data_IF_496583967903
#
_entry.id   IF_496583967903
#
_cell.length_a   1.000
_cell.length_b   1.000
_cell.length_c   1.000
_cell.angle_alpha   90.00
_cell.angle_beta   90.00
_cell.angle_gamma   90.00
#
_symmetry.space_group_name_H-M   'P 1'
#
loop_
_entity.id
_entity.type
_entity.pdbx_description
1 polymer ?
#
# COMPACT_ATOMS: atom_id res chain seq x y z
N UNK A 1 6.54 21.81 10.69
CA UNK A 1 6.47 20.63 10.47
C UNK A 1 5.62 19.97 10.77
N UNK A 2 4.25 20.10 10.07
CA UNK A 2 3.18 19.88 11.10
C UNK A 2 1.54 18.83 10.63
N UNK A 3 1.96 17.83 9.69
CA UNK A 3 0.80 16.79 8.92
C UNK A 3 1.83 15.31 9.10
N UNK A 4 1.35 14.57 9.26
CA UNK A 4 2.22 13.07 9.17
C UNK A 4 2.29 12.65 8.38
N UNK A 5 2.75 13.29 7.29
CA UNK A 5 3.35 12.82 6.12
C UNK A 5 4.05 11.93 6.05
N UNK A 6 3.76 10.56 5.61
CA UNK A 6 4.74 9.25 5.00
C UNK A 6 6.46 10.11 4.79
N UNK A 7 7.39 9.02 5.32
CA UNK A 7 8.46 9.02 5.09
C UNK A 7 9.04 8.90 3.57
N UNK A 8 8.18 8.38 2.38
CA UNK A 8 7.75 8.34 1.30
C UNK A 8 7.33 9.68 0.48
N UNK A 9 6.35 10.30 1.21
CA UNK A 9 5.78 11.38 0.58
C UNK A 9 6.74 12.15 0.89
N UNK A 10 7.39 12.79 1.97
CA UNK A 10 8.58 13.50 2.26
C UNK A 10 9.46 13.53 1.25
N UNK A 11 9.93 12.33 0.86
CA UNK A 11 10.84 12.17 -0.02
C UNK A 11 10.42 12.24 -1.71
N UNK A 12 9.33 12.29 -2.02
CA UNK A 12 8.20 12.45 -3.12
C UNK A 12 8.19 14.16 -3.27
N UNK A 13 8.09 14.51 -2.32
CA UNK A 13 7.55 16.23 -1.59
C UNK A 13 8.81 16.50 -1.87
N UNK A 14 9.69 16.32 -1.46
CA UNK A 14 11.70 16.90 -1.78
C UNK A 14 12.22 16.55 -3.23
N UNK A 15 11.88 15.66 -4.02
CA UNK A 15 11.91 15.51 -5.39
C UNK A 15 11.36 16.61 -6.14
N UNK A 16 9.92 16.96 -6.07
CA UNK A 16 8.96 17.42 -6.62
C UNK A 16 9.30 18.97 -6.71
N UNK A 17 9.18 19.83 -5.43
CA UNK A 17 10.09 21.15 -4.87
C UNK A 17 11.66 21.29 -5.14
N UNK A 18 12.11 20.07 -5.59
CA UNK A 18 13.78 20.81 -6.31
C UNK A 18 13.18 20.95 -8.02
N UNK A 19 12.33 19.84 -8.34
CA UNK A 19 12.07 20.61 -9.98
C UNK A 19 11.62 21.45 -9.41
N UNK A 20 10.27 22.11 -9.01
CA UNK A 20 10.00 23.42 -8.62
C UNK A 20 10.75 24.61 -8.95
N UNK A 21 11.88 24.57 -8.20
CA UNK A 21 12.81 25.52 -7.69
C UNK A 21 13.86 25.13 -9.10
N UNK A 22 14.22 23.96 -9.53
CA UNK A 22 15.04 24.80 -11.07
C UNK A 22 13.91 25.12 -11.91
N UNK A 23 12.71 24.89 -12.28
CA UNK A 23 11.73 25.84 -13.17
C UNK A 23 11.70 27.40 -13.27
N UNK A 24 11.44 27.67 -11.66
CA UNK A 24 11.24 28.79 -11.18
C UNK A 24 12.94 29.54 -11.70
N UNK A 25 13.79 29.32 -11.35
CA UNK A 25 15.41 29.26 -11.93
C UNK A 25 15.21 30.21 -13.09
N UNK A 26 14.67 29.03 -13.95
CA UNK A 26 14.80 28.62 -15.22
C UNK A 26 14.21 30.44 -16.20
N UNK A 27 12.90 30.16 -14.88
CA UNK A 27 12.06 31.97 -15.47
C UNK A 27 13.16 33.42 -14.82
N UNK A 28 14.09 32.69 -14.04
CA UNK A 28 14.35 34.24 -13.48
C UNK A 28 14.37 34.27 -11.84
N UNK A 29 13.78 33.23 -11.29
CA UNK A 29 13.73 33.91 -10.28
C UNK A 29 14.34 33.23 -9.06
N UNK A 30 14.95 33.96 -8.12
CA UNK A 30 15.88 33.76 -7.41
C UNK A 30 15.63 33.55 -5.81
N UNK A 31 14.50 34.21 -5.99
CA UNK A 31 13.75 33.83 -4.28
C UNK A 31 11.89 33.14 -4.94
N UNK A 32 11.38 33.04 -3.60
CA UNK A 32 9.74 32.86 -3.84
C UNK A 32 8.86 34.54 -3.79
N UNK A 33 9.66 35.52 -4.06
CA UNK A 33 9.25 36.41 -3.91
C UNK A 33 9.30 36.79 -5.31
N UNK A 34 7.56 37.80 -5.61
CA UNK A 34 7.52 38.14 -7.19
C UNK A 34 6.99 36.69 -8.22
N UNK A 35 7.08 35.62 -7.72
CA UNK A 35 6.37 34.40 -8.00
C UNK A 35 4.84 34.67 -8.64
N UNK A 36 4.51 34.51 -9.45
CA UNK A 36 3.45 34.56 -10.18
C UNK A 36 2.20 33.20 -10.29
N UNK A 37 1.07 33.55 -9.81
CA UNK A 37 -0.06 32.01 -10.54
C UNK A 37 0.40 31.68 -11.77
N UNK A 38 1.14 32.29 -12.97
CA UNK A 38 1.70 32.15 -14.19
C UNK A 38 2.42 31.19 -13.58
N UNK A 39 3.71 31.52 -13.31
CA UNK A 39 4.54 30.85 -13.22
C UNK A 39 4.09 29.14 -12.57
N UNK A 40 3.56 29.25 -11.79
CA UNK A 40 2.95 27.77 -11.19
C UNK A 40 2.16 26.94 -11.75
N UNK A 41 1.27 27.93 -12.93
CA UNK A 41 0.62 27.36 -14.17
C UNK A 41 1.80 26.16 -15.23
N UNK A 42 2.15 27.44 -15.61
CA UNK A 42 3.69 26.73 -16.28
C UNK A 42 4.56 25.88 -15.94
N UNK A 43 4.29 25.64 -14.77
CA UNK A 43 5.09 24.56 -13.87
C UNK A 43 4.37 22.94 -13.98
N UNK A 44 3.35 23.54 -13.64
CA UNK A 44 2.27 22.23 -14.34
C UNK A 44 2.19 21.89 -15.69
N UNK A 45 2.50 22.61 -16.60
CA UNK A 45 2.49 22.26 -17.78
C UNK A 45 3.63 21.13 -18.54
N UNK A 46 4.51 22.31 -18.02
CA UNK A 46 5.88 21.66 -17.68
C UNK A 46 6.46 20.05 -17.12
N UNK A 47 5.74 19.82 -15.88
CA UNK A 47 5.28 18.22 -15.75
C UNK A 47 4.85 17.42 -16.92
N UNK A 48 3.53 18.13 -17.26
CA UNK A 48 2.43 17.17 -18.22
C UNK A 48 3.58 17.10 -19.73
N UNK A 49 3.60 17.97 -19.98
CA UNK A 49 4.81 17.73 -21.70
C UNK A 49 6.10 17.36 -21.47
N UNK A 50 6.75 17.33 -19.90
CA UNK A 50 8.16 17.02 -20.02
C UNK A 50 8.42 18.07 -20.40
N UNK A 51 10.11 17.42 -20.38
CA UNK A 51 11.55 18.10 -21.27
C UNK A 51 12.68 16.76 -21.33
N UNK A 52 13.86 17.36 -21.68
CA UNK A 52 15.19 16.83 -22.07
C UNK A 52 15.38 16.16 -20.59
N UNK A 53 15.40 16.59 -19.56
CA UNK A 53 15.73 15.86 -18.56
C UNK A 53 14.99 14.84 -17.85
N UNK A 54 13.41 15.49 -18.32
CA UNK A 54 12.13 14.85 -17.41
C UNK A 54 11.10 14.21 -18.32
N UNK A 55 11.01 13.17 -18.17
CA UNK A 55 9.58 12.23 -19.27
C UNK A 55 8.42 13.51 -18.47
N UNK A 56 7.39 13.85 -19.38
CA UNK A 56 5.95 13.57 -18.85
C UNK A 56 5.70 12.55 -17.70
N UNK A 57 4.85 13.75 -17.18
CA UNK A 57 4.41 12.86 -15.74
C UNK A 57 2.84 12.82 -15.88
N UNK A 58 2.42 11.77 -15.89
CA UNK A 58 0.67 11.32 -15.60
C UNK A 58 0.24 12.36 -14.52
N UNK A 59 -1.09 12.60 -14.32
CA UNK A 59 -2.03 13.67 -13.92
C UNK A 59 -1.96 13.40 -12.73
N UNK A 60 -2.20 12.37 -11.90
CA UNK A 60 -1.60 11.48 -10.38
C UNK A 60 -0.73 12.24 -9.47
N UNK A 61 0.92 12.50 -10.61
CA UNK A 61 2.00 12.32 -10.33
C UNK A 61 2.32 14.31 -10.23
N UNK A 62 1.87 14.74 -11.09
CA UNK A 62 1.06 16.22 -11.92
C UNK A 62 0.76 16.76 -10.19
N UNK A 63 -0.15 16.15 -10.18
CA UNK A 63 -1.26 16.93 -8.87
C UNK A 63 -0.67 16.87 -8.04
N UNK A 64 0.13 15.20 -7.35
CA UNK A 64 1.02 15.80 -6.25
C UNK A 64 2.04 16.63 -6.16
N UNK A 65 2.57 17.06 -7.57
CA UNK A 65 3.71 18.13 -7.27
C UNK A 65 3.07 19.58 -6.96
N UNK A 66 1.37 19.73 -7.50
CA UNK A 66 1.57 20.96 -7.47
C UNK A 66 0.74 20.80 -6.04
N UNK A 67 0.27 19.92 -5.57
CA UNK A 67 0.31 19.64 -3.82
C UNK A 67 1.22 20.06 -3.18
N UNK A 68 2.70 19.61 -3.20
CA UNK A 68 3.71 20.26 -2.60
C UNK A 68 3.99 21.50 -3.26
N UNK A 69 3.87 22.03 -4.21
CA UNK A 69 4.54 23.10 -4.52
C UNK A 69 3.28 23.99 -3.73
N UNK A 70 1.56 23.97 -3.48
CA UNK A 70 0.32 24.59 -2.50
C UNK A 70 1.18 24.68 -1.14
N UNK A 71 2.01 23.78 -0.75
CA UNK A 71 2.40 23.35 0.86
C UNK A 71 3.35 24.17 0.90
N UNK A 72 4.17 24.29 0.24
CA UNK A 72 5.87 25.49 -0.20
C UNK A 72 5.26 26.73 0.33
N UNK A 73 4.08 27.31 -0.72
CA UNK A 73 3.78 29.04 -0.90
C UNK A 73 2.88 29.02 -0.02
N UNK A 74 2.39 27.95 0.46
CA UNK A 74 1.48 28.32 2.12
C UNK A 74 2.39 28.91 3.35
N UNK A 75 3.26 27.67 3.71
CA UNK A 75 4.08 27.80 4.30
C UNK A 75 5.12 29.32 4.50
N UNK A 76 5.56 29.27 3.04
CA UNK A 76 6.07 30.78 2.81
C UNK A 76 5.04 31.81 3.25
N UNK A 77 4.27 32.42 2.85
CA UNK A 77 3.26 33.27 3.30
C UNK A 77 2.71 33.62 4.72
N UNK A 78 2.53 31.84 5.78
CA UNK A 78 2.66 31.96 7.16
C UNK A 78 3.68 32.42 8.02
N UNK A 79 5.38 32.05 7.03
CA UNK A 79 6.62 32.90 7.69
C UNK A 79 6.67 34.19 7.29
N UNK A 80 5.80 34.63 6.97
CA UNK A 80 6.08 36.34 6.34
C UNK A 80 7.05 36.18 5.60
N UNK A 81 7.56 34.93 4.59
CA UNK A 81 8.48 35.27 3.25
C UNK A 81 8.24 35.63 1.97
N UNK A 82 6.43 35.75 1.73
CA UNK A 82 6.19 36.08 0.56
C UNK A 82 4.60 37.29 1.46
N UNK A 83 3.93 37.53 0.37
CA UNK A 83 2.71 38.50 0.71
C UNK A 83 1.69 38.44 0.05
N UNK A 84 1.67 37.34 -0.51
CA UNK A 84 0.53 36.01 -1.42
C UNK A 84 0.87 34.44 -1.65
N UNK A 85 -0.36 34.06 -1.74
CA UNK A 85 0.19 32.43 -2.09
C UNK A 85 0.05 32.42 -3.83
N UNK A 86 0.71 32.66 -4.43
CA UNK A 86 0.37 32.74 -5.78
C UNK A 86 -0.08 30.74 -6.37
N UNK A 87 0.20 29.89 -5.60
CA UNK A 87 -0.34 28.51 -5.86
C UNK A 87 -1.62 28.08 -5.07
N UNK A 88 -2.37 29.31 -4.11
CA UNK A 88 -3.82 29.06 -3.95
C UNK A 88 -4.62 28.62 -5.18
N UNK A 89 -4.27 28.80 -6.09
CA UNK A 89 -5.99 29.18 -7.03
C UNK A 89 -5.55 28.51 -8.33
N UNK A 90 -3.96 27.55 -8.52
CA UNK A 90 -3.94 26.62 -9.49
C UNK A 90 -4.26 25.03 -8.99
N UNK A 91 -5.24 24.88 -9.97
CA UNK A 91 -6.14 23.67 -9.47
C UNK A 91 -5.01 22.10 -9.99
N UNK A 92 -5.28 21.36 -9.49
CA UNK A 92 -4.35 20.19 -9.80
C UNK A 92 -5.04 19.45 -10.71
N UNK A 93 -4.99 18.92 -11.64
CA UNK A 93 -5.07 17.93 -12.76
C UNK A 93 -6.17 17.12 -12.03
N UNK A 94 -7.11 16.92 -12.56
CA UNK A 94 -8.57 16.51 -11.98
C UNK A 94 -8.30 15.10 -12.61
N UNK A 95 -8.01 13.88 -12.29
CA UNK A 95 -7.99 12.73 -11.93
C UNK A 95 -9.50 11.63 -11.80
N UNK A 96 -10.82 11.57 -12.63
CA UNK A 96 -11.26 10.60 -13.05
C UNK A 96 -10.68 9.56 -12.62
N UNK A 97 -10.59 9.20 -11.89
CA UNK A 97 -10.21 7.49 -11.28
C UNK A 97 -11.60 7.02 -11.03
N UNK A 98 -12.04 5.74 -11.79
CA UNK A 98 -12.31 4.95 -11.90
C UNK A 98 -12.28 4.30 -10.39
N UNK A 99 -12.46 3.28 -9.71
CA UNK A 99 -11.88 2.60 -9.21
C UNK A 99 -11.78 1.60 -9.86
N UNK A 100 -10.10 0.80 -9.96
CA UNK A 100 -9.99 -0.33 -10.67
C UNK A 100 -11.33 -1.39 -10.15
N UNK A 101 -11.76 -2.01 -11.26
CA UNK A 101 -12.68 -3.07 -10.79
C UNK A 101 -11.98 -4.18 -9.80
N UNK A 102 -12.96 -4.64 -9.29
CA UNK A 102 -12.14 -5.96 -8.20
C UNK A 102 -11.91 -7.29 -9.23
N UNK A 103 -11.06 -7.88 -8.85
CA UNK A 103 -10.64 -8.72 -9.63
C UNK A 103 -11.29 -10.01 -8.63
N UNK A 104 -11.90 -10.73 -9.47
CA UNK A 104 -12.70 -12.15 -9.20
C UNK A 104 -12.68 -13.33 -8.38
N UNK A 105 -12.95 -13.48 -7.46
CA UNK A 105 -12.99 -14.63 -6.93
C UNK A 105 -11.93 -15.85 -7.65
N UNK A 106 -12.59 -16.11 -8.77
CA UNK A 106 -12.18 -16.88 -9.12
C UNK A 106 -10.62 -16.89 -10.30
N UNK A 107 -10.18 -15.43 -10.17
CA UNK A 107 -9.17 -15.54 -10.92
C UNK A 107 -8.25 -14.98 -9.79
N UNK A 108 -8.92 -14.48 -8.59
CA UNK A 108 -7.50 -15.11 -7.02
C UNK A 108 -7.06 -16.07 -6.76
N UNK A 109 -8.37 -17.15 -7.06
CA UNK A 109 -7.91 -18.32 -7.13
C UNK A 109 -6.81 -18.93 -8.14
N UNK A 110 -7.32 -18.58 -9.03
CA UNK A 110 -5.65 -18.59 -9.88
C UNK A 110 -4.60 -18.44 -9.86
N UNK A 111 -4.52 -17.03 -9.44
CA UNK A 111 -3.49 -16.15 -8.84
C UNK A 111 -2.85 -16.91 -7.96
N UNK A 112 -3.47 -17.37 -6.53
CA UNK A 112 -2.52 -18.54 -5.73
C UNK A 112 -2.74 -19.74 -6.16
N UNK A 113 -3.27 -20.52 -6.91
CA UNK A 113 -2.90 -21.86 -7.36
C UNK A 113 -1.84 -21.36 -8.43
N UNK A 114 -1.49 -20.77 -9.12
CA UNK A 114 -0.28 -19.79 -9.74
C UNK A 114 1.14 -19.26 -9.20
N UNK A 115 1.25 -19.95 -7.98
CA UNK A 115 2.26 -19.64 -6.83
C UNK A 115 3.62 -20.12 -7.52
N UNK A 116 3.53 -21.02 -7.95
CA UNK A 116 4.80 -22.10 -8.40
C UNK A 116 4.50 -23.77 -8.35
N UNK A 117 5.31 -24.73 -8.38
CA UNK A 117 5.01 -25.80 -8.42
C UNK A 117 5.33 -26.30 -7.22
N UNK A 118 4.61 -27.12 -6.76
CA UNK A 118 4.17 -27.57 -5.34
C UNK A 118 5.28 -28.05 -4.93
N UNK A 119 5.56 -28.28 -3.22
CA UNK A 119 6.77 -28.82 -2.74
C UNK A 119 7.80 -28.09 -2.56
N UNK A 120 8.04 -27.16 -3.40
CA UNK A 120 9.11 -26.55 -2.94
C UNK A 120 9.26 -25.52 -1.90
N UNK A 121 10.36 -24.86 -1.36
CA UNK A 121 10.06 -23.86 -0.46
C UNK A 121 9.57 -22.66 -0.24
N UNK A 122 10.42 -21.99 -1.57
CA UNK A 122 9.97 -20.92 -2.28
C UNK A 122 8.49 -20.70 -2.52
N UNK A 123 7.91 -21.79 -3.20
CA UNK A 123 6.40 -21.85 -3.61
C UNK A 123 5.40 -21.88 -2.48
N UNK A 124 5.87 -22.53 -1.12
CA UNK A 124 4.94 -22.67 0.08
C UNK A 124 4.97 -20.81 0.43
N UNK A 125 6.12 -20.86 0.52
CA UNK A 125 6.38 -19.42 0.83
C UNK A 125 5.34 -17.97 0.02
N UNK A 126 5.25 -18.29 -0.93
CA UNK A 126 4.88 -17.31 -1.90
C UNK A 126 3.00 -17.92 -1.47
N UNK A 127 2.88 -19.28 -2.17
CA UNK A 127 1.16 -19.44 -1.72
C UNK A 127 0.95 -18.77 -0.22
N UNK A 128 1.58 -18.93 0.88
CA UNK A 128 1.18 -18.38 2.16
C UNK A 128 1.12 -16.89 2.04
N UNK A 129 2.05 -16.15 1.11
CA UNK A 129 2.31 -14.68 1.23
C UNK A 129 0.61 -14.18 0.61
N UNK A 130 0.55 -15.00 -1.03
CA UNK A 130 -0.93 -14.65 -1.26
C UNK A 130 -1.56 -14.44 -0.88
N UNK A 131 -2.13 -15.65 -0.10
CA UNK A 131 -3.06 -16.23 0.45
C UNK A 131 -3.41 -15.19 1.64
N UNK A 132 -2.44 -14.56 2.59
CA UNK A 132 -1.88 -13.29 3.35
C UNK A 132 -2.93 -12.01 2.93
N UNK A 133 -1.92 -11.68 2.27
CA UNK A 133 -2.47 -10.37 0.96
C UNK A 133 -3.72 -10.32 1.11
N UNK A 134 -4.63 -10.91 0.71
CA UNK A 134 -6.03 -11.46 -0.20
C UNK A 134 -6.81 -11.57 1.38
N UNK A 135 -6.76 -12.72 1.67
CA UNK A 135 -7.55 -13.07 2.91
C UNK A 135 -7.46 -12.15 4.04
N UNK A 136 -6.97 -11.43 4.05
CA UNK A 136 -6.22 -10.28 5.43
C UNK A 136 -6.57 -8.48 4.73
N UNK A 137 -6.36 -8.22 3.60
CA UNK A 137 -6.37 -6.77 2.74
C UNK A 137 -4.89 -6.09 3.42
N UNK A 138 -3.93 -7.40 3.83
CA UNK A 138 -3.07 -6.29 4.19
C UNK A 138 -2.36 -5.52 3.11
N UNK A 139 -1.65 -4.65 3.35
CA UNK A 139 -0.50 -3.60 2.58
C UNK A 139 0.52 -4.72 2.14
N UNK A 140 1.24 -4.98 1.04
CA UNK A 140 2.31 -5.37 0.95
C UNK A 140 3.17 -5.42 2.04
N UNK A 141 3.79 -4.17 2.54
CA UNK A 141 4.91 -3.44 3.43
C UNK A 141 4.57 -3.99 4.77
N UNK A 142 2.98 -4.60 5.41
CA UNK A 142 2.56 -4.99 6.37
C UNK A 142 2.66 -6.38 6.36
N UNK A 143 2.52 -7.31 5.39
CA UNK A 143 2.52 -8.80 5.09
C UNK A 143 3.96 -9.25 5.20
N UNK A 144 5.02 -8.60 4.66
CA UNK A 144 6.42 -8.75 4.96
C UNK A 144 6.78 -8.44 6.52
N UNK A 145 6.30 -7.12 6.81
CA UNK A 145 6.63 -6.79 8.10
C UNK A 145 6.65 -7.84 8.83
N UNK A 146 5.31 -8.48 9.10
CA UNK A 146 4.78 -9.68 10.03
C UNK A 146 6.27 -10.53 10.51
N UNK A 147 6.25 -10.63 11.77
CA UNK A 147 7.15 -11.84 12.27
C UNK A 147 6.03 -13.10 12.73
N UNK A 148 6.68 -14.22 13.26
CA UNK A 148 6.72 -15.55 13.35
C UNK A 148 5.22 -15.36 14.89
N UNK A 149 5.74 -14.61 15.86
CA UNK A 149 4.71 -14.48 17.00
C UNK A 149 3.59 -13.53 16.79
N UNK A 150 3.29 -12.58 15.26
CA UNK A 150 2.48 -11.92 14.73
C UNK A 150 1.27 -12.55 14.55
N UNK A 151 1.12 -14.42 14.26
CA UNK A 151 0.10 -15.36 14.65
C UNK A 151 -0.22 -15.42 15.81
N UNK A 152 -1.74 -15.53 15.90
CA UNK A 152 -2.19 -15.58 17.38
C UNK A 152 -3.87 -15.60 17.26
N UNK A 153 -4.27 -16.72 18.20
CA UNK A 153 -5.52 -17.62 18.00
C UNK A 153 -6.34 -17.23 16.30
N UNK A 154 -6.17 -17.51 15.30
CA UNK A 154 -6.32 -17.80 14.01
C UNK A 154 -6.76 -16.20 13.57
N UNK A 155 -5.74 -15.65 13.61
CA UNK A 155 -5.50 -14.04 13.03
C UNK A 155 -4.19 -13.78 13.29
N UNK A 156 -3.91 -12.19 12.72
CA UNK A 156 -2.63 -11.91 12.06
C UNK A 156 -2.16 -10.50 12.58
N UNK A 157 -1.75 -9.94 13.94
CA UNK A 157 -0.98 -8.39 13.82
C UNK A 157 -0.59 -7.92 13.19
N UNK A 158 -0.99 -6.86 12.28
CA UNK A 158 -0.72 -6.15 11.44
C UNK A 158 -0.32 -4.97 11.89
N UNK A 159 0.92 -4.70 11.34
CA UNK A 159 1.36 -3.25 12.12
C UNK A 159 1.53 -1.84 10.88
N UNK A 160 0.63 -1.09 10.71
CA UNK A 160 0.84 -0.13 9.94
C UNK A 160 1.47 1.11 10.00
N UNK A 161 1.33 2.11 9.23
CA UNK A 161 1.98 3.39 9.85
C UNK A 161 1.52 3.99 10.62
N UNK A 162 2.62 4.59 11.48
CA UNK A 162 3.18 5.54 12.11
C UNK A 162 2.46 4.67 13.68
N UNK A 163 3.08 3.30 13.82
CA UNK A 163 2.83 2.45 14.76
C UNK A 163 1.62 1.98 15.38
N UNK A 164 0.40 2.19 14.64
CA UNK A 164 -1.03 1.73 14.78
C UNK A 164 -0.53 -0.07 14.18
N UNK A 165 -1.36 -0.74 15.48
CA UNK A 165 -1.64 -1.89 15.35
C UNK A 165 -3.13 -2.52 14.79
N UNK A 166 -2.97 -4.01 14.25
CA UNK A 166 -4.60 -4.12 14.08
C UNK A 166 -4.61 -5.61 14.03
N UNK A 167 -5.26 -6.20 14.71
CA UNK A 167 -5.55 -7.90 14.70
C UNK A 167 -6.39 -8.22 13.45
N UNK A 168 -6.29 -8.89 12.01
CA UNK A 168 -7.31 -9.25 11.16
C UNK A 168 -7.68 -10.70 11.20
N UNK A 169 -8.52 -11.06 11.20
CA UNK A 169 -8.97 -12.51 10.93
C UNK A 169 -7.77 -13.49 10.00
N UNK A 170 -7.70 -14.99 10.49
CA UNK A 170 -7.39 -15.71 8.67
C UNK A 170 -8.68 -16.10 8.63
N UNK A 171 -8.83 -16.58 7.15
CA UNK A 171 -9.47 -17.81 6.63
C UNK A 171 -8.66 -18.94 6.57
N UNK A 172 -9.70 -20.10 6.72
CA UNK A 172 -9.25 -20.73 6.74
C UNK A 172 -7.78 -21.93 5.46
N UNK A 173 -7.98 -21.04 4.23
CA UNK A 173 -6.99 -21.07 3.66
C UNK A 173 -5.78 -20.38 3.88
N UNK A 174 -6.11 -19.57 4.53
CA UNK A 174 -5.12 -18.59 4.55
C UNK A 174 -3.54 -19.34 5.79
N UNK A 175 -4.68 -19.70 6.94
CA UNK A 175 -4.37 -20.42 8.46
C UNK A 175 -3.24 -22.18 7.17
N UNK A 176 -4.16 -22.63 6.39
CA UNK A 176 -3.46 -23.49 5.83
C UNK A 176 -2.16 -23.39 5.08
N UNK A 177 -2.06 -22.26 4.22
CA UNK A 177 -1.27 -22.17 3.85
C UNK A 177 0.11 -21.81 4.38
N UNK A 178 -0.37 -20.90 5.96
CA UNK A 178 0.81 -20.26 6.74
C UNK A 178 1.61 -21.37 7.19
N UNK A 179 0.67 -22.36 7.54
CA UNK A 179 1.10 -23.83 8.33
C UNK A 179 1.97 -24.83 7.77
N UNK A 180 1.36 -24.85 5.97
CA UNK A 180 2.00 -25.68 5.04
C UNK A 180 3.93 -24.97 4.92
N UNK A 181 3.40 -23.14 5.00
CA UNK A 181 4.59 -22.80 4.53
C UNK A 181 5.29 -22.81 6.15
N UNK A 182 5.01 -22.34 7.31
CA UNK A 182 6.07 -22.41 8.59
C UNK A 182 6.71 -23.73 8.74
N UNK A 183 5.84 -24.89 9.06
CA UNK A 183 6.08 -26.25 9.28
C UNK A 183 7.15 -26.97 8.33
N UNK A 184 6.52 -26.82 7.29
CA UNK A 184 7.32 -27.96 6.03
C UNK A 184 8.83 -26.80 5.09
N UNK A 185 9.18 -25.55 5.11
CA UNK A 185 9.72 -24.47 4.77
C UNK A 185 10.41 -23.66 5.22
N UNK A 186 9.55 -22.99 6.12
CA UNK A 186 10.56 -21.63 6.73
C UNK A 186 11.43 -21.87 7.19
N UNK A 187 11.65 -22.87 7.90
CA UNK A 187 13.05 -23.97 8.63
C UNK A 187 14.24 -23.74 7.44
N UNK A 188 13.58 -24.53 6.82
CA UNK A 188 14.66 -25.06 5.25
C UNK A 188 15.51 -23.50 4.57
N UNK A 189 14.30 -22.73 4.52
CA UNK A 189 14.70 -21.00 3.92
C UNK A 189 15.79 -20.64 4.96
N UNK A 190 15.30 -20.48 6.60
CA UNK A 190 15.95 -19.80 7.44
C UNK A 190 17.17 -19.94 7.93
N UNK A 191 17.70 -21.70 7.61
CA UNK A 191 18.87 -22.37 7.57
C UNK A 191 19.99 -21.56 6.60
N UNK A 192 19.41 -20.80 6.11
CA UNK A 192 20.59 -20.14 5.17
C UNK A 192 20.46 -18.86 5.27
N UNK A 193 20.57 -18.51 6.56
CA UNK A 193 20.25 -17.11 7.12
C UNK A 193 21.31 -17.46 8.68
N UNK A 194 20.95 -15.84 9.20
CA UNK A 194 21.81 -16.11 10.60
C UNK A 194 20.60 -15.94 11.64
N UNK A 195 19.65 -16.18 11.30
CA UNK A 195 18.47 -16.41 12.71
C UNK A 195 17.66 -14.80 12.14
N UNK A 196 16.48 -14.97 12.12
CA UNK A 196 15.30 -14.10 11.77
C UNK A 196 14.05 -14.35 12.55
N UNK A 197 13.28 -13.56 13.38
CA UNK A 197 11.69 -13.39 13.49
C UNK A 197 10.75 -13.18 12.71
N UNK A 198 11.46 -12.60 11.23
CA UNK A 198 10.45 -12.68 9.81
C UNK A 198 9.70 -13.69 9.67
N UNK A 199 8.60 -13.72 9.67
CA UNK A 199 7.49 -14.87 9.10
C UNK A 199 7.70 -15.27 7.52
N UNK A 200 7.94 -14.07 6.85
CA UNK A 200 8.02 -14.68 5.06
C UNK A 200 9.40 -14.24 4.84
N UNK A 201 10.31 -15.04 4.53
CA UNK A 201 11.48 -15.02 4.15
C UNK A 201 12.10 -15.17 2.41
N UNK A 202 13.35 -14.46 2.26
CA UNK A 202 13.93 -14.63 1.35
C UNK A 202 14.48 -15.93 0.97
N UNK A 203 15.46 -16.79 -0.21
CA UNK A 203 15.87 -16.97 -0.62
C UNK A 203 17.12 -17.71 -0.04
N UNK A 204 17.69 -16.57 0.89
CA UNK A 204 18.65 -16.24 1.37
C UNK A 204 18.65 -16.60 2.85
N UNK A 205 17.73 -16.61 3.51
CA UNK A 205 17.14 -16.65 5.01
C UNK A 205 17.11 -15.14 5.63
N UNK A 206 16.86 -14.30 5.09
CA UNK A 206 16.58 -12.97 5.46
C UNK A 206 15.25 -12.40 5.08
N UNK A 207 14.93 -11.91 5.79
CA UNK A 207 13.29 -11.09 5.67
C UNK A 207 12.93 -11.19 4.33
N UNK A 208 11.81 -11.01 3.58
CA UNK A 208 11.23 -11.01 2.42
C UNK A 208 11.30 -9.22 2.26
N UNK A 209 11.89 -8.49 1.33
CA UNK A 209 11.91 -7.11 0.45
C UNK A 209 10.50 -7.07 0.23
N UNK A 210 9.76 -5.71 0.29
CA UNK A 210 8.66 -5.18 -0.44
C UNK A 210 9.09 -5.38 -1.77
N UNK A 211 10.37 -5.76 -2.63
CA UNK A 211 10.20 -5.42 -3.51
C UNK A 211 10.58 -7.12 -4.15
N UNK A 212 11.07 -7.93 -3.56
CA UNK A 212 10.92 -9.17 -3.78
C UNK A 212 9.40 -9.62 -3.43
N UNK A 213 8.69 -9.47 -2.19
CA UNK A 213 7.52 -9.58 -2.34
C UNK A 213 6.36 -9.58 -3.63
N UNK A 214 6.18 -8.10 -4.48
CA UNK A 214 6.08 -8.02 -5.28
C UNK A 214 6.40 -8.04 -6.50
N UNK A 215 7.61 -8.88 -6.64
CA UNK A 215 8.12 -10.06 -8.05
C UNK A 215 7.62 -11.47 -7.70
N UNK A 216 7.37 -11.64 -6.67
CA UNK A 216 6.43 -13.09 -6.50
C UNK A 216 4.95 -12.89 -6.90
N UNK A 217 4.30 -11.95 -6.46
CA UNK A 217 2.71 -11.79 -6.81
C UNK A 217 2.74 -11.47 -8.62
N UNK A 218 3.93 -10.41 -9.13
CA UNK A 218 3.61 -10.56 -10.56
C UNK A 218 3.73 -11.59 -11.12
N UNK A 219 4.91 -12.81 -10.69
CA UNK A 219 5.43 -14.03 -11.48
C UNK A 219 3.67 -14.66 -11.34
N UNK A 220 3.59 -14.85 -10.35
CA UNK A 220 2.35 -15.40 -9.83
C UNK A 220 0.87 -14.82 -11.17
N UNK A 221 0.87 -13.61 -10.96
CA UNK A 221 -0.30 -13.27 -12.07
C UNK A 221 0.06 -13.58 -13.66
N UNK A 222 1.29 -13.34 -13.89
CA UNK A 222 1.74 -13.95 -15.50
C UNK A 222 1.44 -14.84 -15.37
N UNK A 223 1.92 -15.73 -14.55
CA UNK A 223 1.50 -17.86 -14.84
C UNK A 223 -0.18 -17.77 -14.84
N UNK A 224 -0.84 -17.04 -13.83
CA UNK A 224 -2.22 -17.09 -13.98
C UNK A 224 -2.86 -16.46 -15.49
N UNK A 225 -2.52 -15.87 -16.00
CA UNK A 225 -2.50 -15.31 -17.40
C UNK A 225 -3.61 -13.97 -16.76
N UNK A 226 -3.23 -13.19 -15.78
CA UNK A 226 -3.44 -11.76 -15.40
C UNK A 226 -2.94 -10.91 -15.11
N UNK A 227 -3.07 -9.52 -15.95
CA UNK A 227 -3.22 -8.66 -16.28
C UNK A 227 -3.18 -7.80 -15.26
N UNK A 228 -2.25 -6.69 -14.84
CA UNK A 228 -2.57 -5.52 -14.14
C UNK A 228 -2.18 -5.64 -12.90
N UNK A 229 -2.03 -6.85 -12.16
CA UNK A 229 -2.74 -7.45 -10.63
C UNK A 229 -1.37 -6.43 -9.63
N UNK A 230 -1.98 -5.92 -8.68
CA UNK A 230 -1.01 -5.45 -7.85
C UNK A 230 -1.32 -5.43 -6.61
N UNK A 231 -0.77 -5.22 -5.71
CA UNK A 231 -1.19 -5.69 -3.80
C UNK A 231 -2.39 -4.69 -3.50
N UNK A 232 -2.34 -3.58 -4.18
CA UNK A 232 -3.34 -2.46 -3.58
C UNK A 232 -4.97 -2.96 -4.74
N UNK A 233 -4.66 -3.21 -5.77
CA UNK A 233 -5.80 -4.56 -6.48
C UNK A 233 -6.44 -5.50 -5.52
N UNK A 234 -5.58 -6.50 -4.99
CA UNK A 234 -6.05 -7.54 -4.24
C UNK A 234 -6.60 -7.21 -2.72
N UNK A 235 -6.27 -5.91 -2.34
CA UNK A 235 -6.90 -5.26 -1.16
C UNK A 235 -8.41 -4.65 -1.85
N UNK A 236 -7.87 -3.89 -2.38
CA UNK A 236 -9.40 -3.28 -3.34
C UNK A 236 -10.29 -4.80 -3.22
N UNK A 237 -9.70 -5.75 -3.71
CA UNK A 237 -11.02 -6.88 -4.19
C UNK A 237 -11.53 -7.30 -2.48
N UNK A 238 -10.13 -7.85 -1.83
CA UNK A 238 -10.78 -7.88 -0.31
C UNK A 238 -11.75 -7.43 0.08
N UNK A 239 -11.47 -6.14 -0.17
CA UNK A 239 -13.39 -4.88 0.73
C UNK A 239 -14.04 -5.15 -0.18
N UNK A 240 -14.06 -5.31 -1.77
CA UNK A 240 -15.61 -5.44 -2.87
C UNK A 240 -15.84 -6.58 -2.35
N UNK A 241 -15.30 -7.84 -1.65
CA UNK A 241 -15.40 -9.13 -2.16
C UNK A 241 -16.24 -9.25 -0.33
N UNK A 242 -15.78 -8.74 0.63
CA UNK A 242 -16.53 -8.72 1.45
C UNK A 242 -18.09 -7.98 1.91
N UNK A 243 -18.06 -6.95 1.12
CA UNK A 243 -19.25 -5.74 0.87
C UNK A 243 -19.98 -6.93 -0.17
N UNK A 244 -19.96 -7.53 -0.47
CA UNK A 244 -20.61 -8.54 -1.84
C UNK A 244 -21.08 -9.60 -1.25
N UNK A 245 -20.11 -9.84 0.08
CA UNK A 245 -20.55 -11.35 0.59
C UNK A 245 -21.50 -10.69 2.67
N UNK A 246 -21.88 -9.42 2.28
CA UNK A 246 -22.97 -8.97 2.94
C UNK A 246 -22.21 -8.33 4.36
N UNK A 247 -21.10 -8.00 4.32
CA UNK A 247 -20.35 -7.61 5.43
C UNK A 247 -20.47 -5.60 5.29
N UNK A 248 -20.70 -5.18 6.70
CA UNK A 248 -21.23 -3.66 6.84
C UNK A 248 -19.52 -2.90 6.27
N UNK A 249 -19.92 -2.16 5.64
CA UNK A 249 -18.89 -1.05 5.22
C UNK A 249 -17.61 -0.32 6.51
N UNK A 250 -18.63 -0.94 7.77
CA UNK A 250 -17.56 -0.52 9.11
C UNK A 250 -16.82 -1.01 9.84
N UNK A 251 -17.08 -2.40 9.62
CA UNK A 251 -16.28 -3.67 9.83
C UNK A 251 -15.38 -3.88 8.81
N UNK A 252 -15.76 -3.54 7.46
CA UNK A 252 -14.66 -3.91 6.24
C UNK A 252 -13.87 -2.57 6.27
N UNK A 253 -14.23 -1.39 6.73
CA UNK A 253 -12.97 -0.03 7.43
C UNK A 253 -12.09 -0.58 8.63
N UNK A 254 -12.39 -1.05 9.46
CA UNK A 254 -11.73 -1.54 10.81
C UNK A 254 -10.88 -2.57 10.33
N UNK A 255 -11.04 -3.51 9.86
CA UNK A 255 -10.31 -4.97 9.04
C UNK A 255 -8.84 -4.57 7.91
N UNK A 256 -9.56 -3.31 7.40
CA UNK A 256 -8.43 -2.42 6.50
C UNK A 256 -7.57 -1.65 7.07
N UNK A 257 -8.33 -0.95 8.49
CA UNK A 257 -7.13 -0.40 9.47
C UNK A 257 -7.23 1.36 9.13
N UNK A 258 -8.49 2.01 8.11
CA UNK A 258 -8.68 3.18 7.74
C UNK A 258 -9.24 4.44 8.98
N UNK A 259 -8.28 5.21 8.72
CA UNK A 259 -8.27 6.05 10.12
C UNK A 259 -9.23 6.80 10.47
N UNK A 260 -10.38 6.73 10.18
CA UNK A 260 -12.08 7.47 10.52
C UNK A 260 -12.50 6.14 10.72
N UNK A 261 -13.19 5.67 11.77
CA UNK A 261 -13.56 6.77 12.92
C UNK A 261 -12.43 5.76 14.27
N UNK A 262 -12.22 7.56 15.03
CA UNK A 262 -11.59 6.76 16.50
C UNK A 262 -10.58 6.43 16.28
N UNK A 263 -9.40 7.25 16.22
CA UNK A 263 -7.94 6.34 16.76
C UNK A 263 -8.21 6.60 18.21
N UNK A 264 -7.78 4.99 18.57
CA UNK A 264 -7.58 4.73 20.08
C UNK A 264 -9.34 3.72 20.54
N UNK A 265 -9.41 2.63 19.38
CA UNK A 265 -10.48 2.07 20.44
C UNK A 265 -9.82 0.83 20.78
N UNK A 266 -9.25 0.69 21.86
CA UNK A 266 -9.12 -0.76 22.75
C UNK A 266 -9.73 -1.38 21.96
N UNK A 267 -9.05 -2.49 20.90
CA UNK A 267 -9.63 -3.62 20.75
C UNK A 267 -9.96 -4.32 21.92
N UNK A 268 -11.13 -4.73 22.01
CA UNK A 268 -11.93 -5.63 23.35
C UNK A 268 -11.72 -7.14 22.62
N UNK A 269 -12.05 -8.13 23.20
CA UNK A 269 -12.37 -9.32 23.08
C UNK A 269 -13.55 -9.55 22.19
N UNK A 270 -14.42 -8.60 22.43
CA UNK A 270 -15.92 -8.91 22.03
C UNK A 270 -15.79 -8.18 20.64
N UNK A 271 -15.02 -6.90 20.30
CA UNK A 271 -14.79 -6.57 19.10
C UNK A 271 -14.43 -7.31 18.08
N UNK A 272 -13.01 -8.03 18.36
CA UNK A 272 -12.18 -8.87 17.53
C UNK A 272 -12.98 -10.56 17.31
N UNK A 273 -13.87 -10.97 18.55
CA UNK A 273 -14.68 -12.34 18.00
C UNK A 273 -15.92 -11.67 16.98
N UNK A 274 -16.83 -10.63 17.04
CA UNK A 274 -17.57 -9.42 16.13
C UNK A 274 -16.97 -9.68 14.42
N UNK A 275 -15.89 -9.53 14.50
CA UNK A 275 -14.76 -9.20 13.10
C UNK A 275 -15.01 -10.39 12.66
N UNK A 276 -14.34 -11.34 13.64
CA UNK A 276 -14.32 -13.13 13.04
C UNK A 276 -15.36 -13.61 12.41
N UNK A 277 -16.57 -13.44 13.54
CA UNK A 277 -17.49 -13.54 13.05
C UNK A 277 -18.57 -13.03 11.58
N UNK A 278 -18.24 -11.63 11.45
CA UNK A 278 -18.60 -11.52 10.31
C UNK A 278 -17.73 -11.63 8.83
N UNK A 279 -16.41 -11.92 9.27
CA UNK A 279 -15.21 -11.70 7.83
C UNK A 279 -15.58 -13.89 8.02
N UNK A 280 -16.17 -14.69 9.02
CA UNK A 280 -16.26 -16.03 8.74
C UNK A 280 -17.65 -16.41 7.53
N UNK A 281 -18.63 -14.83 7.69
CA UNK A 281 -19.82 -15.41 6.63
C UNK A 281 -19.66 -14.43 5.55
N UNK A 282 -18.81 -13.85 5.17
CA UNK A 282 -18.73 -12.98 4.02
C UNK A 282 -17.47 -13.00 3.26
N UNK A 283 -16.25 -13.40 3.89
CA UNK A 283 -14.98 -13.19 2.58
C UNK A 283 -15.06 -14.74 2.00
N UNK A 284 -14.96 -14.89 1.00
CA UNK A 284 -14.74 -16.47 -0.23
C UNK A 284 -14.05 -17.25 0.05
N UNK A 285 -13.00 -16.88 0.84
CA UNK A 285 -11.81 -17.72 1.70
C UNK A 285 -11.53 -17.75 3.20
N UNK A 286 -13.06 -17.90 3.78
CA UNK A 286 -12.92 -17.88 5.18
C UNK A 286 -13.04 -19.23 5.63
N UNK A 287 -14.00 -20.22 5.16
CA UNK A 287 -14.31 -21.43 5.83
C UNK A 287 -14.42 -22.78 4.39
N UNK A 288 -14.11 -22.13 3.35
CA UNK A 288 -14.35 -23.75 2.51
C UNK A 288 -12.73 -23.72 1.89
#
# INVERSE_FOLDING_TARGET
>A
MEKGLSANTLVSYRRDLRRYVEHLRSLGHMSLRGVAEADVESFLAALREGDDRHRALGAASAARAVSAVRGLHRFALREGLTECDPAGAVRPPRQLRRPPKAVSVAAVERLIAASGPDGAPLTLRNRALLEVLYGTGARISEAVGLAVDDRDGGGVRLRGKAGRTRVVPLGRFAEEALDDYVDRARSLLAAHGRGTSALFLNARGGRLTRQGAWEVLQAAAERAGLDRISPHILRHSFATHLLDGGADVRVVQELLGHASVSTTQVYTQVVVDRLREVYAAAHPRALR
#
